data_IF_289968506972
#
_entry.id   IF_289968506972
#
_cell.length_a   1.000
_cell.length_b   1.000
_cell.length_c   1.000
_cell.angle_alpha   90.00
_cell.angle_beta   90.00
_cell.angle_gamma   90.00
#
_symmetry.space_group_name_H-M   'P 1'
#
loop_
_entity.id
_entity.type
_entity.pdbx_description
1 polymer ?
#
# COMPACT_ATOMS: atom_id res chain seq x y z
N UNK A 1 21.57 12.82 -16.19
CA UNK A 1 20.95 11.37 -15.59
C UNK A 1 20.38 10.14 -16.31
N UNK A 2 20.08 9.50 -17.81
CA UNK A 2 18.69 9.01 -18.20
C UNK A 2 18.33 7.97 -17.03
N UNK A 3 17.08 8.28 -16.92
CA UNK A 3 16.61 7.49 -15.70
C UNK A 3 16.13 5.99 -16.04
N UNK A 4 17.00 5.25 -15.40
CA UNK A 4 16.80 3.40 -15.60
C UNK A 4 15.30 3.96 -14.96
N UNK A 5 14.48 3.08 -14.96
CA UNK A 5 13.53 2.79 -13.85
C UNK A 5 13.76 2.06 -12.73
N UNK A 6 13.59 1.68 -11.90
CA UNK A 6 13.97 1.13 -10.24
C UNK A 6 13.07 -0.23 -10.17
N UNK A 7 11.93 0.11 -10.41
CA UNK A 7 10.64 -1.21 -10.47
C UNK A 7 10.97 -1.55 -11.65
N UNK A 8 10.73 -3.49 -10.32
CA UNK A 8 10.96 -4.62 -11.12
C UNK A 8 10.26 -5.17 -12.76
N UNK A 9 9.16 -4.70 -12.56
CA UNK A 9 8.31 -4.98 -13.89
C UNK A 9 8.85 -3.83 -15.28
N UNK A 10 8.90 -2.47 -14.63
CA UNK A 10 9.30 -1.42 -15.52
C UNK A 10 10.81 -1.67 -16.21
N UNK A 11 11.98 -2.00 -15.41
CA UNK A 11 13.10 -2.61 -15.96
C UNK A 11 12.96 -3.56 -16.74
N UNK A 12 12.22 -5.12 -16.51
CA UNK A 12 11.89 -5.80 -17.58
C UNK A 12 11.20 -5.42 -18.97
N UNK A 13 10.00 -4.61 -18.77
CA UNK A 13 9.92 -3.95 -20.01
C UNK A 13 11.07 -3.14 -20.60
N UNK A 14 11.75 -2.16 -19.63
CA UNK A 14 12.79 -1.14 -20.60
C UNK A 14 13.70 -2.32 -21.11
N UNK A 15 13.88 -3.57 -20.43
CA UNK A 15 15.17 -4.60 -21.36
C UNK A 15 14.87 -5.14 -22.31
N UNK A 16 13.66 -5.23 -22.70
CA UNK A 16 12.93 -5.58 -23.63
C UNK A 16 12.67 -4.93 -24.94
N UNK A 17 12.54 -3.66 -24.37
CA UNK A 17 12.39 -2.68 -25.32
C UNK A 17 13.92 -2.76 -26.30
N UNK A 18 14.72 -2.70 -25.17
CA UNK A 18 16.06 -2.22 -25.74
C UNK A 18 16.93 -3.55 -26.33
N UNK A 19 16.49 -4.91 -26.08
CA UNK A 19 16.56 -6.44 -26.81
C UNK A 19 15.92 -6.12 -28.13
N UNK A 20 14.75 -5.18 -28.45
CA UNK A 20 14.16 -5.55 -29.48
C UNK A 20 14.98 -4.13 -30.64
N UNK A 21 15.17 -3.35 -30.01
CA UNK A 21 15.99 -2.37 -30.74
C UNK A 21 17.49 -2.82 -30.89
N UNK A 22 18.46 -3.48 -30.15
CA UNK A 22 19.03 -3.90 -30.77
C UNK A 22 18.93 -4.66 -31.59
N UNK A 23 18.24 -5.87 -31.73
CA UNK A 23 18.06 -6.99 -32.94
C UNK A 23 17.91 -6.16 -34.61
N UNK A 24 16.69 -4.94 -34.22
CA UNK A 24 16.73 -4.24 -35.24
C UNK A 24 18.03 -3.05 -36.08
N UNK A 25 18.26 -2.54 -34.61
CA UNK A 25 19.54 -1.88 -35.31
C UNK A 25 20.99 -2.03 -34.93
N UNK A 26 21.49 -3.32 -34.75
CA UNK A 26 22.92 -3.55 -33.76
C UNK A 26 23.27 -3.52 -35.02
N UNK A 27 23.13 -3.89 -36.46
CA UNK A 27 23.92 -4.11 -37.77
C UNK A 27 24.23 -2.38 -37.98
N UNK A 28 23.58 -1.62 -38.33
CA UNK A 28 23.48 -0.26 -38.40
C UNK A 28 24.31 0.77 -37.39
N UNK A 29 24.33 0.59 -36.50
CA UNK A 29 24.37 0.90 -35.35
C UNK A 29 25.84 0.46 -34.36
N UNK A 30 26.75 0.83 -35.01
CA UNK A 30 28.16 -0.34 -34.45
C UNK A 30 28.34 0.26 -32.82
N UNK A 31 27.36 -0.80 -32.25
CA UNK A 31 27.21 -1.07 -30.74
C UNK A 31 28.42 -2.39 -30.66
N UNK A 32 29.44 -1.61 -29.73
CA UNK A 32 30.71 -2.72 -29.44
C UNK A 32 30.44 -3.31 -28.61
N UNK A 33 30.12 -2.93 -27.48
CA UNK A 33 30.01 -2.97 -25.95
C UNK A 33 28.79 -4.35 -25.42
N UNK A 34 27.77 -4.16 -26.23
CA UNK A 34 26.28 -5.11 -25.44
C UNK A 34 26.07 -5.30 -26.69
N UNK A 35 25.82 -6.77 -27.08
CA UNK A 35 25.10 -7.38 -28.08
C UNK A 35 23.75 -8.00 -27.56
N UNK A 36 22.80 -7.93 -28.92
CA UNK A 36 21.83 -8.70 -28.11
C UNK A 36 21.12 -9.87 -27.68
N UNK A 37 22.54 -10.96 -27.87
CA UNK A 37 22.42 -12.26 -27.17
C UNK A 37 22.74 -12.23 -25.63
N UNK A 38 23.69 -10.98 -25.22
CA UNK A 38 23.69 -10.67 -23.81
C UNK A 38 22.42 -9.93 -23.34
N UNK A 39 21.83 -9.22 -23.97
CA UNK A 39 20.54 -8.73 -23.54
C UNK A 39 19.13 -9.75 -23.77
N UNK A 40 19.37 -10.57 -24.12
CA UNK A 40 18.27 -11.65 -23.99
C UNK A 40 18.59 -12.67 -22.77
N UNK A 41 19.99 -12.99 -22.54
CA UNK A 41 20.13 -13.97 -21.63
C UNK A 41 20.22 -13.07 -20.25
N UNK A 42 20.91 -11.82 -19.82
CA UNK A 42 20.50 -10.95 -19.14
C UNK A 42 18.78 -10.41 -18.30
N UNK A 43 17.72 -10.46 -19.60
CA UNK A 43 16.92 -10.29 -19.37
C UNK A 43 15.61 -11.28 -19.21
N UNK A 44 16.18 -12.90 -19.18
CA UNK A 44 15.64 -13.96 -19.16
C UNK A 44 15.64 -14.25 -17.43
N UNK A 45 17.43 -14.16 -17.52
CA UNK A 45 18.06 -14.53 -15.90
C UNK A 45 17.07 -13.52 -15.11
N UNK A 46 16.94 -12.60 -15.38
CA UNK A 46 15.99 -11.37 -14.38
C UNK A 46 14.63 -11.78 -14.37
N UNK A 47 14.19 -12.29 -15.21
CA UNK A 47 12.79 -13.05 -15.33
C UNK A 47 12.81 -14.11 -14.45
N UNK A 48 13.36 -15.26 -14.72
CA UNK A 48 13.57 -16.09 -14.03
C UNK A 48 13.96 -16.48 -12.45
N UNK A 49 14.71 -15.42 -12.19
CA UNK A 49 14.90 -14.64 -10.51
C UNK A 49 13.93 -14.41 -9.75
N UNK A 50 13.06 -13.34 -10.52
CA UNK A 50 12.10 -13.04 -10.19
C UNK A 50 11.04 -13.54 -9.99
N UNK A 51 10.36 -14.79 -10.89
CA UNK A 51 9.41 -15.90 -10.83
C UNK A 51 10.14 -16.95 -9.82
N UNK A 52 10.98 -16.85 -9.64
CA UNK A 52 11.50 -18.03 -8.41
C UNK A 52 11.47 -17.55 -7.17
N UNK A 53 11.97 -16.19 -6.68
CA UNK A 53 11.52 -15.34 -5.41
C UNK A 53 10.28 -15.29 -5.23
N UNK A 54 9.43 -15.11 -6.22
CA UNK A 54 7.55 -14.71 -5.71
C UNK A 54 7.07 -16.20 -5.57
N UNK A 55 7.64 -17.64 -6.13
CA UNK A 55 7.51 -18.67 -5.87
C UNK A 55 7.63 -19.30 -4.26
N UNK A 56 8.68 -19.18 -4.03
CA UNK A 56 9.25 -19.06 -3.06
C UNK A 56 8.99 -18.53 -1.64
N UNK A 57 8.60 -17.21 -1.87
CA UNK A 57 7.75 -16.58 -0.97
C UNK A 57 6.13 -17.06 -0.83
N UNK A 58 5.45 -17.84 -2.39
CA UNK A 58 3.91 -18.00 -1.89
C UNK A 58 4.40 -19.80 -1.36
N UNK A 59 5.54 -20.04 -1.02
CA UNK A 59 5.92 -21.54 -0.49
C UNK A 59 5.79 -21.25 0.72
N UNK A 60 6.55 -20.54 1.10
CA UNK A 60 7.13 -19.90 2.82
C UNK A 60 5.42 -19.61 3.43
N UNK A 61 4.61 -19.25 2.89
CA UNK A 61 3.18 -18.61 3.41
C UNK A 61 2.37 -20.26 3.28
N UNK A 62 2.34 -21.21 2.57
CA UNK A 62 1.58 -22.38 2.61
C UNK A 62 2.43 -23.15 3.17
N UNK A 63 4.19 -22.98 3.69
CA UNK A 63 4.45 -23.79 4.43
C UNK A 63 3.58 -23.56 6.12
N UNK A 64 3.65 -22.10 6.61
CA UNK A 64 3.32 -21.36 7.72
C UNK A 64 2.05 -22.23 7.73
N UNK A 65 1.35 -22.49 6.93
CA UNK A 65 -0.48 -22.12 6.50
C UNK A 65 -0.65 -23.85 7.03
N UNK A 66 0.32 -24.55 6.84
CA UNK A 66 0.37 -26.21 7.14
C UNK A 66 0.74 -26.61 8.47
N UNK A 67 1.94 -25.53 8.58
CA UNK A 67 2.73 -26.27 10.11
C UNK A 67 1.34 -25.42 11.23
N UNK A 68 1.00 -24.65 11.01
CA UNK A 68 0.07 -23.95 12.19
C UNK A 68 -1.03 -25.09 12.96
N UNK A 69 -1.70 -25.34 11.85
CA UNK A 69 -2.60 -26.50 12.61
C UNK A 69 -1.99 -27.67 13.46
N UNK A 70 -1.00 -28.21 12.54
CA UNK A 70 -0.48 -29.52 13.52
C UNK A 70 0.60 -29.25 14.68
N UNK A 71 0.93 -28.04 14.47
CA UNK A 71 1.67 -27.35 15.78
C UNK A 71 0.25 -27.19 17.59
N UNK A 72 -0.42 -26.79 16.57
CA UNK A 72 -1.18 -26.12 17.76
C UNK A 72 -2.20 -27.55 17.97
N UNK A 73 -1.97 -28.34 16.67
CA UNK A 73 -2.96 -29.62 17.83
C UNK A 73 -1.90 -30.68 18.23
N UNK A 74 -0.34 -30.76 17.79
CA UNK A 74 0.07 -31.65 19.05
C UNK A 74 0.11 -30.94 20.24
N UNK A 75 0.38 -29.19 20.40
CA UNK A 75 0.47 -29.01 21.59
C UNK A 75 -1.04 -29.14 22.58
N UNK A 76 -2.14 -28.73 22.29
CA UNK A 76 -3.54 -29.84 22.59
C UNK A 76 -3.73 -31.06 22.59
N UNK A 77 -3.17 -31.87 22.29
CA UNK A 77 -2.90 -33.38 22.79
C UNK A 77 -2.02 -33.61 23.81
N UNK A 78 -0.79 -32.67 24.09
CA UNK A 78 0.01 -32.98 25.01
C UNK A 78 -0.81 -32.11 26.71
N UNK A 79 -1.45 -31.38 26.21
CA UNK A 79 -2.30 -30.72 27.40
C UNK A 79 -2.91 -32.14 28.19
N UNK A 80 -3.83 -32.58 26.94
CA UNK A 80 -5.17 -33.95 27.52
C UNK A 80 -3.74 -34.97 27.59
N UNK A 81 -2.70 -35.40 27.35
CA UNK A 81 -1.72 -36.20 27.58
C UNK A 81 -1.34 -35.94 29.15
N UNK A 82 -0.97 -35.07 29.37
CA UNK A 82 -0.71 -34.19 30.93
C UNK A 82 -1.86 -34.38 31.92
N UNK A 83 -2.69 -34.09 31.45
CA UNK A 83 -4.00 -34.31 32.41
C UNK A 83 -4.08 -36.13 32.75
N UNK A 84 -4.20 -36.67 31.97
CA UNK A 84 -4.46 -38.03 31.81
C UNK A 84 -3.08 -38.99 32.62
N UNK A 85 -2.33 -38.45 32.52
CA UNK A 85 -0.58 -38.94 33.01
C UNK A 85 -1.26 -38.54 34.91
N UNK A 86 -1.27 -36.96 35.11
CA UNK A 86 -1.51 -36.48 36.41
C UNK A 86 -2.65 -37.13 37.09
N UNK A 87 -3.27 -38.05 36.76
CA UNK A 87 -4.54 -38.89 37.27
C UNK A 87 -4.08 -40.15 37.95
N UNK A 88 -2.78 -40.50 36.56
CA UNK A 88 -1.95 -41.88 37.32
C UNK A 88 -0.76 -41.93 38.15
N UNK A 89 -0.19 -41.05 38.03
CA UNK A 89 1.43 -40.62 38.22
C UNK A 89 1.37 -39.49 39.57
N UNK A 90 0.05 -38.53 39.67
CA UNK A 90 -0.11 -37.60 40.42
C UNK A 90 0.38 -36.40 40.18
N UNK A 91 -0.42 -35.23 40.68
CA UNK A 91 0.13 -33.89 40.03
C UNK A 91 1.49 -33.04 40.42
N UNK A 92 2.12 -33.61 41.07
CA UNK A 92 3.52 -33.10 41.16
C UNK A 92 4.45 -34.07 40.63
N UNK A 93 6.11 -33.19 40.39
CA UNK A 93 6.57 -33.77 39.54
C UNK A 93 7.38 -35.19 40.02
N UNK A 94 7.88 -36.31 39.76
CA UNK A 94 8.38 -37.11 40.13
C UNK A 94 9.08 -38.09 39.07
N UNK A 95 9.84 -39.14 39.48
CA UNK A 95 10.79 -39.52 37.93
C UNK A 95 9.89 -41.02 37.52
N UNK A 96 9.05 -40.78 38.15
CA UNK A 96 7.98 -41.60 36.81
C UNK A 96 7.21 -40.17 35.73
N UNK A 97 7.07 -39.31 36.37
CA UNK A 97 6.77 -38.11 34.78
C UNK A 97 8.14 -38.18 34.12
N UNK A 98 9.14 -38.50 34.62
CA UNK A 98 10.51 -38.45 33.53
C UNK A 98 10.49 -39.72 32.87
N UNK A 99 10.33 -40.39 33.28
CA UNK A 99 10.21 -42.04 32.37
C UNK A 99 9.27 -41.34 31.11
N UNK A 100 8.31 -40.96 31.73
CA UNK A 100 7.25 -40.43 30.32
C UNK A 100 7.76 -38.80 29.43
N UNK A 101 9.06 -38.80 29.51
CA UNK A 101 9.66 -37.80 28.53
C UNK A 101 9.58 -36.05 29.75
N UNK A 102 9.35 -36.30 30.74
CA UNK A 102 9.20 -34.93 31.45
C UNK A 102 9.79 -34.34 32.26
N UNK A 103 11.41 -34.44 31.33
CA UNK A 103 12.82 -33.99 32.26
C UNK A 103 13.08 -33.11 33.38
N UNK A 104 12.48 -31.94 32.75
CA UNK A 104 12.66 -30.37 33.11
C UNK A 104 12.15 -30.12 34.58
N UNK A 105 12.26 -30.94 35.34
CA UNK A 105 11.80 -31.33 37.03
C UNK A 105 10.11 -30.76 37.15
N UNK A 106 9.33 -30.27 36.05
CA UNK A 106 7.79 -29.96 35.51
C UNK A 106 7.45 -30.93 35.17
N UNK A 107 6.27 -30.91 35.08
CA UNK A 107 4.66 -31.79 34.37
C UNK A 107 4.37 -30.45 32.98
N UNK A 108 4.78 -29.31 33.17
CA UNK A 108 4.53 -28.50 32.29
C UNK A 108 4.73 -28.86 31.04
N UNK A 109 3.84 -28.25 30.03
CA UNK A 109 4.37 -28.90 28.31
C UNK A 109 5.13 -28.03 27.82
N UNK A 110 5.94 -28.10 27.17
CA UNK A 110 7.14 -27.31 26.17
C UNK A 110 6.28 -26.23 25.66
N UNK A 111 7.16 -24.95 25.61
CA UNK A 111 6.28 -23.45 24.85
C UNK A 111 7.24 -23.81 23.51
N UNK A 112 8.58 -24.08 23.75
CA UNK A 112 8.78 -23.59 21.95
C UNK A 112 8.52 -25.28 21.52
N UNK A 113 8.58 -25.56 19.89
CA UNK A 113 7.69 -26.31 19.04
C UNK A 113 8.94 -27.51 18.83
N UNK A 114 9.83 -27.20 19.32
CA UNK A 114 10.98 -28.61 19.04
C UNK A 114 10.98 -29.27 20.71
N UNK A 115 10.55 -28.12 21.60
CA UNK A 115 10.57 -28.68 22.84
C UNK A 115 8.90 -29.92 22.89
N UNK A 116 7.75 -29.71 22.26
CA UNK A 116 6.98 -30.30 22.19
C UNK A 116 6.97 -31.61 21.17
N UNK A 117 7.62 -31.48 20.28
CA UNK A 117 8.06 -32.08 19.50
C UNK A 117 9.10 -33.85 20.00
N UNK A 118 10.00 -32.85 20.53
CA UNK A 118 11.09 -33.78 21.95
C UNK A 118 9.70 -34.87 22.66
N UNK A 119 9.24 -33.91 23.08
CA UNK A 119 8.06 -34.73 23.97
C UNK A 119 7.05 -35.68 23.86
N UNK A 120 6.43 -34.90 22.84
CA UNK A 120 5.61 -36.09 21.82
C UNK A 120 6.75 -37.30 21.26
N UNK A 121 7.83 -37.19 21.07
CA UNK A 121 8.26 -38.52 20.31
C UNK A 121 9.19 -39.41 21.89
N UNK A 122 8.69 -38.71 23.04
CA UNK A 122 9.26 -39.33 23.84
C UNK A 122 8.27 -40.05 24.81
N UNK A 123 7.14 -39.52 24.25
CA UNK A 123 5.79 -40.17 24.76
C UNK A 123 4.75 -41.24 23.57
N UNK A 124 5.81 -41.22 22.86
CA UNK A 124 5.81 -42.90 21.34
C UNK A 124 6.31 -43.53 22.50
N UNK A 125 7.64 -43.28 22.77
CA UNK A 125 8.40 -44.38 23.21
C UNK A 125 7.77 -45.19 24.50
N UNK A 126 7.30 -43.98 25.30
CA UNK A 126 6.62 -44.39 26.60
C UNK A 126 5.40 -45.18 26.47
N UNK A 127 4.14 -45.05 25.71
CA UNK A 127 3.40 -46.05 25.60
C UNK A 127 3.60 -47.00 24.71
N UNK A 128 4.44 -46.93 24.39
CA UNK A 128 5.01 -48.27 23.41
C UNK A 128 5.65 -49.14 24.11
N UNK A 129 5.96 -48.67 25.52
CA UNK A 129 6.38 -49.45 26.47
C UNK A 129 5.68 -49.84 27.56
N UNK A 130 4.75 -48.98 27.49
CA UNK A 130 3.86 -49.42 28.56
C UNK A 130 2.37 -49.35 28.50
N UNK A 131 1.52 -50.06 27.28
CA UNK A 131 0.73 -50.13 26.58
C UNK A 131 -0.29 -50.17 27.56
N UNK A 132 -0.83 -49.80 29.24
CA UNK A 132 -1.64 -49.65 29.95
C UNK A 132 -1.64 -48.76 30.75
N UNK A 133 -0.72 -47.82 30.12
CA UNK A 133 -1.14 -46.22 30.22
C UNK A 133 -1.44 -45.36 29.44
N UNK A 134 -2.28 -46.25 28.13
CA UNK A 134 -2.40 -46.14 27.43
C UNK A 134 -4.22 -45.66 27.36
N UNK A 135 -5.07 -44.62 26.89
CA UNK A 135 -6.53 -44.35 27.10
C UNK A 135 -7.21 -43.98 25.95
N UNK A 136 -7.33 -45.07 24.75
CA UNK A 136 -7.74 -44.59 23.85
C UNK A 136 -9.25 -44.42 23.18
N UNK A 137 -9.80 -43.70 24.34
CA UNK A 137 -11.09 -43.43 24.31
C UNK A 137 -10.68 -41.50 24.70
N UNK A 138 -9.25 -40.84 24.88
CA UNK A 138 -9.19 -39.85 24.81
C UNK A 138 -7.86 -39.74 23.36
N UNK A 139 -7.83 -40.35 22.86
CA UNK A 139 -6.80 -40.24 21.84
C UNK A 139 -5.37 -40.42 22.41
N UNK A 140 -5.25 -40.99 23.63
CA UNK A 140 -4.03 -40.58 24.29
C UNK A 140 -2.94 -42.27 24.32
N UNK A 141 -2.40 -42.36 22.82
CA UNK A 141 -1.91 -43.66 22.80
C UNK A 141 -0.85 -43.07 21.68
N UNK A 142 0.17 -44.45 21.59
CA UNK A 142 1.60 -44.34 20.71
C UNK A 142 1.17 -44.13 19.39
N UNK A 143 0.09 -44.62 18.90
CA UNK A 143 0.10 -43.99 17.80
C UNK A 143 -0.75 -43.27 16.96
N UNK A 144 -1.79 -42.21 18.16
CA UNK A 144 -1.45 -40.70 17.83
C UNK A 144 -0.43 -40.10 18.41
N UNK A 145 0.21 -40.25 19.43
CA UNK A 145 1.71 -39.59 19.54
C UNK A 145 2.63 -39.76 17.91
N UNK A 146 2.74 -40.77 17.60
CA UNK A 146 3.53 -40.56 16.22
C UNK A 146 2.92 -39.76 15.13
N UNK A 147 1.10 -40.02 14.75
CA UNK A 147 0.68 -39.35 14.16
C UNK A 147 0.96 -37.71 14.31
N UNK A 148 1.00 -36.93 14.94
CA UNK A 148 1.19 -35.64 15.66
C UNK A 148 2.42 -35.53 15.74
N UNK A 149 3.56 -35.92 16.19
CA UNK A 149 4.83 -35.41 15.80
C UNK A 149 5.49 -35.05 14.81
N UNK A 150 4.59 -36.90 14.20
CA UNK A 150 5.23 -36.47 12.62
C UNK A 150 5.00 -35.24 11.67
N UNK A 151 3.51 -35.14 11.59
CA UNK A 151 3.20 -34.05 11.29
C UNK A 151 3.57 -32.68 11.75
N UNK A 152 3.82 -32.30 12.97
CA UNK A 152 4.69 -30.90 13.54
C UNK A 152 5.54 -31.26 13.24
N UNK A 153 6.63 -31.84 13.02
CA UNK A 153 8.09 -31.95 12.80
C UNK A 153 8.03 -31.77 11.33
N UNK A 154 7.08 -32.37 10.46
CA UNK A 154 7.10 -32.30 8.99
C UNK A 154 6.74 -30.85 8.74
N UNK A 155 6.11 -30.61 9.22
CA UNK A 155 5.32 -29.11 9.46
C UNK A 155 6.93 -28.03 9.51
N UNK A 156 7.72 -28.07 10.68
CA UNK A 156 8.48 -27.21 10.94
C UNK A 156 10.01 -27.67 9.67
N UNK A 157 9.90 -28.87 9.48
CA UNK A 157 11.12 -28.96 8.21
C UNK A 157 10.49 -28.11 6.82
N UNK A 158 9.31 -28.29 7.03
CA UNK A 158 8.65 -27.61 5.48
C UNK A 158 9.25 -26.08 5.43
N UNK A 159 8.74 -24.93 6.80
CA UNK A 159 8.93 -23.97 6.92
C UNK A 159 10.59 -23.75 7.09
N UNK A 160 11.36 -24.18 7.84
CA UNK A 160 12.73 -24.27 7.74
C UNK A 160 13.16 -24.27 6.01
N UNK A 161 13.06 -25.28 5.26
CA UNK A 161 13.57 -25.26 3.94
C UNK A 161 12.89 -24.50 3.35
N UNK A 162 11.75 -23.38 3.64
CA UNK A 162 10.79 -22.44 2.73
C UNK A 162 11.55 -21.68 3.02
N UNK A 163 11.91 -21.28 4.10
CA UNK A 163 12.90 -19.58 4.63
C UNK A 163 14.15 -19.51 3.64
N UNK A 164 15.23 -21.34 4.15
CA UNK A 164 16.02 -21.08 3.31
C UNK A 164 15.88 -21.26 1.68
N UNK A 165 15.03 -21.36 1.01
CA UNK A 165 14.85 -21.22 -0.33
C UNK A 165 14.41 -20.07 -0.76
N UNK A 166 13.84 -19.21 -0.06
CA UNK A 166 13.35 -17.69 -0.20
C UNK A 166 14.65 -16.75 0.49
N UNK A 167 15.64 -17.16 1.18
CA UNK A 167 16.84 -16.39 1.04
C UNK A 167 18.07 -16.86 0.31
N UNK A 168 17.98 -17.93 -0.87
CA UNK A 168 18.48 -18.33 -1.92
C UNK A 168 17.98 -17.36 -2.84
N UNK A 169 16.76 -17.54 -3.03
CA UNK A 169 16.39 -16.73 -4.26
C UNK A 169 16.65 -15.25 -4.25
N UNK A 170 16.48 -14.77 -3.18
CA UNK A 170 16.88 -13.14 -2.94
C UNK A 170 18.56 -12.74 -2.99
N UNK A 171 18.96 -13.67 -2.51
CA UNK A 171 20.58 -13.89 -3.18
C UNK A 171 20.68 -13.68 -4.24
N UNK A 172 20.09 -14.73 -4.86
CA UNK A 172 20.28 -14.74 -6.67
C UNK A 172 19.48 -13.49 -7.13
N UNK A 173 18.28 -13.08 -6.79
CA UNK A 173 17.68 -11.78 -7.58
C UNK A 173 18.40 -10.73 -7.70
N UNK A 174 19.01 -10.03 -6.21
CA UNK A 174 19.86 -9.29 -6.11
C UNK A 174 20.70 -8.99 -7.13
N UNK A 175 22.06 -9.10 -7.39
CA UNK A 175 22.78 -9.33 -8.19
C UNK A 175 22.51 -9.43 -9.86
N UNK A 176 21.79 -10.65 -10.04
CA UNK A 176 20.91 -10.41 -11.08
C UNK A 176 19.93 -9.07 -11.63
N UNK A 177 19.67 -8.35 -11.25
CA UNK A 177 19.19 -7.05 -11.02
C UNK A 177 19.87 -6.24 -11.28
N UNK A 178 21.37 -5.94 -10.78
CA UNK A 178 22.49 -4.50 -10.67
C UNK A 178 23.18 -5.55 -11.99
N UNK A 179 23.30 -6.31 -12.57
CA UNK A 179 23.89 -6.53 -13.89
C UNK A 179 23.19 -6.66 -14.77
N UNK A 180 21.73 -6.12 -14.96
CA UNK A 180 20.97 -6.03 -15.65
C UNK A 180 21.02 -4.22 -16.15
N UNK A 181 20.92 -3.80 -14.92
CA UNK A 181 20.81 -2.30 -15.06
C UNK A 181 22.44 -2.31 -15.37
N UNK A 182 23.30 -2.91 -15.49
CA UNK A 182 24.59 -2.38 -15.50
C UNK A 182 24.85 -2.30 -16.92
N UNK A 183 24.05 -3.49 -17.82
CA UNK A 183 24.14 -3.68 -18.95
C UNK A 183 23.18 -2.50 -19.87
N UNK A 184 21.98 -2.51 -19.25
CA UNK A 184 21.50 -1.38 -19.25
C UNK A 184 21.51 0.00 -19.73
N UNK A 185 22.99 0.48 -18.91
CA UNK A 185 23.55 1.74 -18.64
C UNK A 185 24.81 1.57 -19.82
N UNK A 186 25.43 0.57 -19.74
CA UNK A 186 26.20 0.39 -20.72
C UNK A 186 25.81 0.77 -22.18
N UNK A 187 24.23 0.05 -22.54
CA UNK A 187 23.95 0.49 -23.44
C UNK A 187 23.83 1.44 -24.08
N UNK A 188 23.04 2.65 -23.04
CA UNK A 188 23.21 3.88 -23.06
C UNK A 188 23.99 4.39 -23.30
N UNK A 189 25.58 4.32 -22.88
CA UNK A 189 26.34 5.05 -22.77
C UNK A 189 27.01 4.34 -24.23
N UNK A 190 26.95 3.37 -24.28
CA UNK A 190 27.65 3.27 -26.06
C UNK A 190 26.60 3.83 -27.03
N UNK A 191 25.44 3.81 -27.14
CA UNK A 191 24.11 4.53 -28.02
C UNK A 191 24.76 5.96 -27.82
N UNK A 192 24.78 6.93 -26.77
CA UNK A 192 25.14 8.38 -26.61
C UNK A 192 26.35 8.39 -27.44
N UNK A 193 26.90 7.77 -27.29
CA UNK A 193 28.07 7.33 -28.22
C UNK A 193 28.51 7.42 -30.18
N UNK A 194 27.09 7.19 -30.31
CA UNK A 194 27.16 6.78 -31.82
C UNK A 194 25.65 7.23 -32.41
N UNK A 195 24.73 7.96 -31.61
CA UNK A 195 23.45 8.36 -31.62
C UNK A 195 23.49 10.00 -31.86
N UNK A 196 22.83 10.72 -32.85
CA UNK A 196 22.52 12.18 -32.42
C UNK A 196 21.95 12.50 -31.44
N UNK A 197 21.33 13.66 -30.61
CA UNK A 197 20.45 13.63 -29.43
C UNK A 197 19.11 13.48 -30.00
N UNK A 198 18.46 13.64 -31.35
CA UNK A 198 17.34 14.37 -31.84
C UNK A 198 17.25 12.76 -32.46
N UNK A 199 18.08 11.76 -32.35
CA UNK A 199 17.85 10.82 -33.34
C UNK A 199 16.44 9.84 -33.44
N UNK A 200 15.76 9.53 -34.22
CA UNK A 200 14.47 8.81 -33.97
C UNK A 200 14.53 7.14 -33.63
N UNK A 201 15.85 6.63 -33.67
CA UNK A 201 16.05 5.22 -33.34
C UNK A 201 15.89 5.51 -31.45
N UNK A 202 16.41 6.33 -31.05
CA UNK A 202 16.58 6.27 -29.41
C UNK A 202 15.05 5.19 -29.19
N UNK A 203 13.70 6.04 -30.08
CA UNK A 203 12.84 5.68 -29.50
C UNK A 203 12.60 4.15 -29.61
N UNK A 204 13.19 2.95 -30.92
CA UNK A 204 12.89 2.15 -30.63
C UNK A 204 13.93 1.03 -29.67
N UNK A 205 15.12 1.57 -29.32
CA UNK A 205 15.20 1.21 -27.62
C UNK A 205 14.21 1.14 -26.87
N UNK A 206 12.74 1.95 -26.45
CA UNK A 206 12.23 2.46 -25.49
C UNK A 206 12.60 3.46 -24.89
N UNK A 207 13.83 4.30 -25.65
CA UNK A 207 14.12 5.36 -24.60
C UNK A 207 13.82 6.34 -25.58
N UNK A 208 13.62 7.59 -24.35
CA UNK A 208 13.13 9.01 -25.06
C UNK A 208 14.70 9.43 -25.30
N UNK A 209 14.07 10.60 -26.73
CA UNK A 209 15.32 11.14 -27.34
C UNK A 209 15.73 12.37 -26.50
N UNK A 210 17.30 12.46 -26.16
CA UNK A 210 17.98 13.72 -25.40
C UNK A 210 18.10 15.10 -25.98
N UNK A 211 17.57 15.46 -27.36
CA UNK A 211 17.13 16.98 -27.38
C UNK A 211 15.73 17.34 -27.48
N UNK A 212 15.00 15.98 -27.27
CA UNK A 212 13.19 16.90 -27.63
C UNK A 212 13.03 17.46 -26.32
N UNK A 213 12.58 19.11 -26.53
CA UNK A 213 12.19 19.53 -25.04
C UNK A 213 10.63 19.02 -24.51
N UNK A 214 11.01 18.11 -23.07
CA UNK A 214 10.14 17.34 -22.95
C UNK A 214 9.17 18.42 -21.72
N UNK A 215 10.24 19.07 -20.70
CA UNK A 215 9.39 20.23 -19.99
C UNK A 215 9.02 20.60 -20.40
N UNK A 216 7.66 20.74 -20.39
CA UNK A 216 6.63 22.22 -20.36
C UNK A 216 7.05 23.35 -20.38
N UNK A 217 6.43 24.93 -21.00
CA UNK A 217 6.61 25.91 -20.35
C UNK A 217 5.97 26.39 -19.11
N UNK A 218 5.83 27.35 -18.94
CA UNK A 218 5.35 27.76 -17.13
C UNK A 218 3.96 28.38 -17.62
N UNK A 219 2.67 27.51 -16.91
CA UNK A 219 1.05 27.81 -17.08
C UNK A 219 1.36 29.15 -17.06
N UNK A 220 0.56 29.87 -18.43
CA UNK A 220 -0.23 31.41 -17.94
C UNK A 220 -1.91 31.76 -17.89
N UNK A 221 -2.04 32.77 -17.12
CA UNK A 221 -3.49 32.90 -17.56
C UNK A 221 -4.04 32.02 -15.93
N UNK A 222 -3.53 31.95 -15.04
CA UNK A 222 -3.82 31.59 -13.67
C UNK A 222 -5.32 32.05 -13.44
N UNK A 223 -6.46 31.97 -12.98
CA UNK A 223 -7.19 32.58 -12.45
C UNK A 223 -8.14 31.90 -11.41
N UNK A 224 -8.17 32.26 -10.48
CA UNK A 224 -9.67 31.94 -9.75
C UNK A 224 -10.77 32.60 -9.48
N UNK A 225 -11.94 31.22 -9.44
CA UNK A 225 -13.19 32.45 -9.01
C UNK A 225 -14.15 31.42 -8.08
N UNK A 226 -14.04 32.25 -7.09
CA UNK A 226 -14.82 31.92 -5.69
C UNK A 226 -16.44 31.31 -6.02
N UNK A 227 -17.18 30.16 -5.34
CA UNK A 227 -17.83 30.14 -5.57
C UNK A 227 -18.68 29.60 -4.13
N UNK A 228 -18.87 30.46 -3.40
CA UNK A 228 -19.09 30.09 -1.69
C UNK A 228 -17.80 29.68 -1.19
N UNK A 229 -17.99 28.45 -0.61
CA UNK A 229 -16.74 27.74 0.38
C UNK A 229 -15.91 27.33 -0.82
N UNK A 230 -15.94 27.33 -2.16
CA UNK A 230 -15.17 26.47 -3.31
C UNK A 230 -14.31 27.34 -4.33
N UNK A 231 -13.57 27.62 -4.48
CA UNK A 231 -12.60 27.86 -5.68
C UNK A 231 -12.36 27.40 -7.10
N UNK A 232 -12.68 27.69 -8.30
CA UNK A 232 -12.59 27.13 -8.93
C UNK A 232 -11.54 27.33 -9.28
N UNK A 233 -9.88 26.35 -9.85
CA UNK A 233 -9.07 27.55 -10.67
C UNK A 233 -8.88 26.97 -11.75
N UNK A 234 -8.15 28.05 -13.09
CA UNK A 234 -8.27 27.71 -14.25
C UNK A 234 -7.26 28.64 -14.77
N UNK A 235 -6.41 27.80 -15.49
CA UNK A 235 -5.24 28.53 -16.45
C UNK A 235 -5.37 27.88 -17.84
N UNK A 236 -4.20 28.57 -18.64
CA UNK A 236 -3.93 28.48 -20.33
C UNK A 236 -3.96 26.55 -20.10
N UNK A 237 -4.12 26.42 -21.64
CA UNK A 237 -3.67 24.95 -21.69
C UNK A 237 -1.78 25.18 -22.71
N UNK A 238 -1.12 24.23 -21.92
CA UNK A 238 0.16 24.55 -22.24
C UNK A 238 0.87 23.60 -22.57
N UNK A 239 1.33 23.75 -24.09
CA UNK A 239 2.02 22.94 -25.16
C UNK A 239 2.75 21.49 -24.14
N UNK A 240 2.74 20.57 -24.34
CA UNK A 240 3.39 19.29 -23.81
C UNK A 240 3.01 19.14 -22.72
N UNK A 241 2.13 20.35 -22.06
CA UNK A 241 1.59 19.23 -20.53
C UNK A 241 0.65 18.14 -20.90
N UNK A 242 0.84 17.27 -19.91
CA UNK A 242 -0.42 16.03 -19.54
C UNK A 242 -0.81 16.13 -18.54
N UNK A 243 -0.31 16.93 -17.57
CA UNK A 243 -0.82 17.33 -16.30
C UNK A 243 -0.65 18.82 -15.76
N UNK A 244 -1.54 18.99 -14.73
CA UNK A 244 -1.43 20.21 -13.97
C UNK A 244 -1.02 20.09 -12.10
N UNK A 245 -0.72 20.77 -11.79
CA UNK A 245 -0.27 20.71 -10.36
C UNK A 245 -0.45 22.20 -9.36
N UNK A 246 -1.91 22.28 -9.31
CA UNK A 246 -2.49 23.48 -8.11
C UNK A 246 -2.02 23.77 -6.88
N UNK A 247 -0.91 24.39 -6.63
CA UNK A 247 -0.69 24.70 -4.97
C UNK A 247 -1.10 25.96 -4.46
N UNK A 248 -1.00 25.74 -2.96
CA UNK A 248 -1.61 26.80 -2.46
C UNK A 248 -0.44 26.78 -0.95
N UNK A 249 -0.48 28.37 -0.88
CA UNK A 249 0.18 28.83 0.84
C UNK A 249 -1.09 29.69 1.73
N UNK A 250 -0.97 29.39 2.57
CA UNK A 250 -1.93 30.31 3.16
C UNK A 250 -0.75 31.94 3.50
N UNK A 251 -1.03 33.08 2.91
CA UNK A 251 -0.74 34.04 3.23
C UNK A 251 -0.17 34.62 4.55
N UNK A 252 0.66 35.01 4.90
CA UNK A 252 1.64 34.92 6.14
C UNK A 252 1.71 34.23 7.25
N UNK A 253 0.82 32.84 7.12
CA UNK A 253 1.21 31.94 8.12
C UNK A 253 2.09 30.68 7.08
N UNK A 254 2.04 30.38 6.16
CA UNK A 254 2.60 29.01 5.74
C UNK A 254 3.85 29.29 4.77
N UNK A 255 5.18 28.94 4.88
CA UNK A 255 5.97 29.32 4.08
C UNK A 255 6.41 28.41 2.75
N UNK A 256 5.47 27.53 2.54
CA UNK A 256 5.81 26.28 1.62
C UNK A 256 4.54 26.20 0.82
N UNK A 257 4.06 25.83 -0.32
CA UNK A 257 3.44 25.86 -1.17
C UNK A 257 3.09 24.05 -0.96
N UNK A 258 1.79 23.96 -0.70
CA UNK A 258 1.01 22.56 -0.76
C UNK A 258 0.52 21.86 -1.91
N UNK A 259 0.45 20.87 -2.26
CA UNK A 259 -0.30 20.84 -3.60
C UNK A 259 -1.54 20.40 -2.64
N UNK A 260 -2.52 21.39 -3.37
CA UNK A 260 -4.15 21.10 -3.17
C UNK A 260 -4.79 20.09 -4.35
N UNK A 261 -4.28 20.24 -5.55
CA UNK A 261 -5.02 19.23 -6.79
C UNK A 261 -4.00 19.04 -7.94
N UNK A 262 -4.28 18.13 -8.63
CA UNK A 262 -3.66 17.88 -9.66
C UNK A 262 -4.31 17.12 -10.72
N UNK A 263 -4.51 17.65 -11.57
CA UNK A 263 -5.77 17.43 -13.06
C UNK A 263 -4.81 17.19 -14.48
N UNK A 264 -5.64 16.73 -14.86
CA UNK A 264 -5.11 16.26 -16.64
C UNK A 264 -5.70 17.15 -17.42
N UNK A 265 -6.57 18.22 -16.78
CA UNK A 265 -7.08 19.68 -17.73
C UNK A 265 -6.29 20.72 -17.27
N UNK A 266 -6.61 21.73 -17.67
CA UNK A 266 -5.91 23.28 -17.03
C UNK A 266 -7.30 23.86 -16.44
N UNK A 267 -7.79 22.93 -15.30
CA UNK A 267 -8.81 23.29 -14.38
C UNK A 267 -8.90 22.75 -13.27
N UNK A 268 -8.97 23.01 -12.20
CA UNK A 268 -9.31 21.93 -10.59
C UNK A 268 -10.29 22.86 -9.95
N UNK A 269 -10.96 21.92 -9.30
CA UNK A 269 -11.83 22.49 -7.64
C UNK A 269 -11.19 22.53 -6.49
N UNK A 270 -11.12 23.64 -5.70
CA UNK A 270 -10.51 23.34 -4.30
C UNK A 270 -11.86 23.64 -3.34
N UNK A 271 -11.43 22.43 -2.39
CA UNK A 271 -12.91 22.86 -1.45
C UNK A 271 -12.17 22.98 0.10
N UNK A 272 -13.33 23.32 1.06
CA UNK A 272 -13.20 23.12 2.20
C UNK A 272 -12.12 24.49 2.74
N UNK A 273 -12.11 25.51 1.71
CA UNK A 273 -11.70 26.63 2.41
C UNK A 273 -11.97 27.66 3.77
N UNK A 274 -11.72 27.81 4.52
CA UNK A 274 -11.96 28.53 5.88
C UNK A 274 -12.30 30.25 5.61
N UNK A 275 -13.12 30.44 5.82
CA UNK A 275 -13.60 32.13 5.67
C UNK A 275 -12.83 32.81 5.92
N UNK A 276 -12.36 34.19 5.24
CA UNK A 276 -11.67 35.19 5.44
C UNK A 276 -10.00 34.80 5.65
N UNK A 277 -9.98 33.82 4.99
CA UNK A 277 -8.42 33.17 4.49
C UNK A 277 -7.97 34.05 3.16
N UNK A 278 -6.67 34.55 3.48
CA UNK A 278 -5.75 34.84 2.09
C UNK A 278 -4.93 33.81 1.91
N UNK A 279 -5.29 33.00 0.35
CA UNK A 279 -4.11 31.99 -0.36
C UNK A 279 -3.30 32.85 -1.49
N UNK A 280 -2.11 32.38 -1.55
CA UNK A 280 -1.38 32.41 -2.79
C UNK A 280 -1.24 31.10 -3.57
N UNK A 281 -1.51 31.38 -4.16
CA UNK A 281 -1.91 30.28 -5.77
C UNK A 281 -1.24 30.46 -6.75
N UNK A 282 -0.10 28.91 -6.87
CA UNK A 282 0.34 29.09 -7.97
C UNK A 282 -0.27 27.48 -8.94
N UNK A 283 0.04 27.29 -10.29
CA UNK A 283 0.08 26.39 -10.78
C UNK A 283 1.47 25.63 -11.70
N UNK A 284 1.83 24.54 -11.85
CA UNK A 284 2.74 24.13 -12.89
C UNK A 284 2.25 22.84 -13.75
N UNK A 285 2.81 22.97 -15.25
CA UNK A 285 2.34 22.16 -16.03
C UNK A 285 3.99 20.60 -15.82
N UNK A 286 2.91 19.25 -16.12
CA UNK A 286 3.83 18.53 -16.35
C UNK A 286 3.71 17.64 -17.25
N UNK A 287 4.97 17.30 -17.67
CA UNK A 287 4.92 15.79 -18.86
C UNK A 287 5.77 15.07 -18.15
N UNK A 288 5.08 13.81 -18.11
CA UNK A 288 5.79 12.95 -17.33
C UNK A 288 6.59 13.37 -16.01
N UNK A 289 8.18 13.17 -16.18
CA UNK A 289 8.69 13.27 -14.96
C UNK A 289 9.30 14.51 -15.41
N UNK A 290 9.11 15.27 -16.16
CA UNK A 290 9.50 16.96 -15.96
C UNK A 290 8.12 18.03 -15.69
N UNK A 291 8.89 18.88 -14.95
CA UNK A 291 8.01 20.05 -14.52
C UNK A 291 8.12 21.12 -14.57
N UNK A 292 7.06 21.91 -15.25
CA UNK A 292 7.35 23.30 -15.63
C UNK A 292 7.53 24.21 -14.56
N UNK A 293 8.24 25.37 -14.32
CA UNK A 293 8.10 26.53 -13.35
C UNK A 293 7.04 27.06 -13.37
N UNK A 294 6.86 27.21 -11.90
CA UNK A 294 6.15 27.91 -11.72
C UNK A 294 4.79 29.05 -12.59
N UNK A 295 4.11 29.20 -12.66
CA UNK A 295 3.40 30.38 -13.17
C UNK A 295 3.28 31.49 -12.25
N UNK A 296 2.98 32.92 -12.70
CA UNK A 296 2.84 33.67 -11.73
C UNK A 296 1.55 33.53 -10.99
N UNK A 297 1.59 33.91 -9.41
CA UNK A 297 1.14 33.82 -8.18
C UNK A 297 0.18 34.67 -8.11
N UNK A 298 -1.10 34.09 -7.83
CA UNK A 298 -2.35 34.79 -7.81
C UNK A 298 -2.78 34.67 -6.23
N UNK A 299 -3.25 35.80 -5.42
CA UNK A 299 -3.80 35.79 -4.53
C UNK A 299 -5.48 35.84 -4.67
N UNK A 300 -5.76 35.27 -3.53
CA UNK A 300 -7.21 34.69 -3.36
C UNK A 300 -8.12 34.86 -1.78
N UNK A 301 -8.84 35.78 -1.22
CA UNK A 301 -9.20 35.93 -0.09
C UNK A 301 -10.87 35.51 -0.32
N UNK A 302 -10.83 34.54 0.63
CA UNK A 302 -12.38 34.15 0.93
C UNK A 302 -13.80 34.82 1.64
N UNK A 303 -14.46 35.18 1.45
CA UNK A 303 -15.42 35.98 2.07
C UNK A 303 -15.45 35.54 3.39
N UNK A 304 -16.03 36.27 4.15
CA UNK A 304 -15.93 36.15 5.43
C UNK A 304 -16.92 35.68 6.02
N UNK A 305 -17.27 34.71 6.78
CA UNK A 305 -18.79 34.41 7.18
C UNK A 305 -19.74 35.48 7.84
N UNK A 306 -21.11 35.69 6.98
CA UNK A 306 -21.33 36.88 7.49
C UNK A 306 -22.12 36.71 8.36
N UNK A 307 -21.50 38.08 9.61
CA UNK A 307 -22.14 38.24 10.95
C UNK A 307 -23.78 37.99 10.64
N UNK A 308 -24.36 37.39 11.56
CA UNK A 308 -25.81 37.01 11.95
C UNK A 308 -25.76 38.58 12.33
N UNK A 309 -26.78 38.82 11.57
CA UNK A 309 -27.60 40.17 12.18
C UNK A 309 -28.22 40.12 13.60
N UNK A 310 -27.90 41.16 14.08
CA UNK A 310 -28.31 40.95 16.01
C UNK A 310 -30.07 41.33 15.34
N UNK A 311 -30.86 39.88 15.94
CA UNK A 311 -31.64 39.90 15.98
C UNK A 311 -32.41 41.18 17.05
N UNK A 312 -33.09 42.35 16.31
CA UNK A 312 -33.84 43.95 17.14
C UNK A 312 -34.38 42.85 18.42
N UNK A 313 -34.25 43.28 19.30
CA UNK A 313 -34.68 43.15 20.95
C UNK A 313 -35.78 44.07 20.89
N UNK A 314 -36.39 43.13 21.11
CA UNK A 314 -38.32 43.69 21.45
C UNK A 314 -38.03 44.63 22.58
N UNK A 315 -38.19 46.27 22.00
CA UNK A 315 -38.31 47.12 22.48
C UNK A 315 -38.43 48.84 22.18
N UNK A 316 -38.95 48.80 20.97
CA UNK A 316 -39.27 49.60 19.64
C UNK A 316 -40.41 49.13 19.40
N UNK A 317 -41.60 48.67 19.86
CA UNK A 317 -42.85 49.12 19.93
C UNK A 317 -43.17 50.21 20.54
N UNK A 318 -42.99 51.84 19.88
CA UNK A 318 -44.10 52.41 20.16
C UNK A 318 -45.23 52.74 19.02
N UNK A 319 -46.78 53.10 19.80
CA UNK A 319 -48.29 52.22 19.42
C UNK A 319 -48.81 53.49 18.22
N UNK A 320 -49.08 52.43 16.92
CA UNK A 320 -49.57 53.42 15.93
C UNK A 320 -50.81 53.83 16.49
N UNK A 321 -51.21 55.29 16.12
CA UNK A 321 -52.60 55.73 16.29
C UNK A 321 -53.53 55.57 16.08
N UNK A 322 -54.89 55.77 16.97
CA UNK A 322 -56.11 54.96 16.31
C UNK A 322 -56.59 55.32 15.35
N UNK A 323 -57.16 54.59 14.49
CA UNK A 323 -58.03 55.25 13.13
C UNK A 323 -59.59 54.87 13.91
N UNK A 324 -60.23 55.78 13.63
CA UNK A 324 -61.68 56.23 14.07
C UNK A 324 -62.79 55.73 12.88
N UNK A 325 -63.83 54.27 13.74
CA UNK A 325 -64.28 53.50 12.40
C UNK A 325 -65.81 54.85 12.21
N UNK A 326 -66.25 55.29 11.07
CA UNK A 326 -67.36 56.13 10.24
C UNK A 326 -68.46 54.67 10.78
N UNK A 327 -69.57 55.26 11.26
CA UNK A 327 -70.37 54.27 11.42
C UNK A 327 -71.40 54.27 10.68
N UNK A 328 -72.20 53.29 9.81
CA UNK A 328 -73.70 53.22 9.57
C UNK A 328 -74.40 52.05 9.88
N UNK A 329 -75.31 51.63 10.72
CA UNK A 329 -76.61 50.78 10.23
C UNK A 329 -76.62 49.37 10.74
N UNK A 330 -77.73 49.41 11.78
CA UNK A 330 -78.50 48.10 12.35
C UNK A 330 -78.59 46.88 12.39
N UNK A 331 -78.82 46.32 13.12
CA UNK A 331 -80.01 45.66 13.64
C UNK A 331 -79.83 44.00 13.80
N UNK A 332 -79.86 43.75 14.73
CA UNK A 332 -80.88 42.92 15.24
C UNK A 332 -80.50 41.15 15.12
N UNK A 333 -80.96 40.43 16.53
CA UNK A 333 -80.51 39.05 16.79
C UNK A 333 -79.54 38.24 17.03
N UNK A 334 -79.52 38.41 18.33
CA UNK A 334 -80.15 37.15 19.09
C UNK A 334 -79.67 35.90 18.95
N UNK A 335 -78.71 35.20 19.84
CA UNK A 335 -78.54 33.68 20.04
C UNK A 335 -78.06 32.83 19.30
N UNK A 336 -77.46 31.50 19.55
CA UNK A 336 -77.16 31.46 21.12
C UNK A 336 -75.47 30.38 20.67
N UNK A 337 -74.56 30.08 21.91
CA UNK A 337 -74.38 28.55 21.64
C UNK A 337 -73.92 27.32 21.13
N UNK A 338 -72.87 27.40 21.95
CA UNK A 338 -72.43 25.85 21.78
C UNK A 338 -70.99 25.64 20.72
N UNK A 339 -69.63 25.73 20.97
CA UNK A 339 -69.22 24.63 22.24
C UNK A 339 -68.00 23.63 21.24
N UNK A 340 -66.98 23.46 21.29
CA UNK A 340 -66.29 22.04 21.04
C UNK A 340 -66.30 20.86 19.59
N UNK A 341 -64.95 21.44 19.08
CA UNK A 341 -64.70 19.80 19.37
C UNK A 341 -63.69 20.06 18.72
#
# INVERSE_FOLDING_TARGET
MRKIPTNWGQVFILATKMYNGLVAFAAAIPVTMVNAAQMLASKTAFRNVGNTFNTSRNTLRNAYEVSKPAQDALYEWLLTVRAVLARRLGSRWSVAWAEAGFVSTSTAVPKTIEGRIALGLALVTYYTDNPSYEVADLDVTAAKATELTDAADSGQQGVTTAELALKDADTARRPTRVNLLDLMSTLVANLDKKLAKDDPRWLAFGLEMPSTPTTPVAPTGLRATVMGMEILLECDATPLATRYRFRTRILDVENEFKLVASSLTPMAMLDGIAAGITLEIIVQAVNGNSQSVASTGILVTMPPVAAEKPVASEAELAPLAAIAPNGNGNGNGSLAVSRLS
#
